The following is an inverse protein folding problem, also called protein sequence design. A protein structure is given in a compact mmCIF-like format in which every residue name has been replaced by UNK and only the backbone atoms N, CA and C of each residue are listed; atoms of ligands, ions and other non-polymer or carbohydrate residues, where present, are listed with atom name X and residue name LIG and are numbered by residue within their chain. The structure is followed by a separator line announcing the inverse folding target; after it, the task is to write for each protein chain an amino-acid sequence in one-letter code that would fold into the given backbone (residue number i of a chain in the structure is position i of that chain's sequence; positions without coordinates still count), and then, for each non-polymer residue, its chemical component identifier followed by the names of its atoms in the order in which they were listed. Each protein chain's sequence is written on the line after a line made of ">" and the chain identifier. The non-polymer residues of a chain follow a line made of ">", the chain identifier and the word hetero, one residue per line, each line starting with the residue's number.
data_IF_093276963545
#
_entry.id   IF_093276963545
#
_cell.length_a   1.000
_cell.length_b   1.000
_cell.length_c   1.000
_cell.angle_alpha   90.00
_cell.angle_beta   90.00
_cell.angle_gamma   90.00
#
_symmetry.space_group_name_H-M   'P 1'
#
loop_
_entity.id
_entity.type
_entity.pdbx_description
1 polymer ?
#
# COMPACT_ATOMS: atom_id res chain seq x y z
N UNK A 1 -56.62 49.18 -20.54
CA UNK A 1 -55.21 48.46 -21.06
C UNK A 1 -54.81 47.72 -20.20
N UNK A 2 -54.62 46.13 -20.35
CA UNK A 2 -54.59 45.45 -19.24
C UNK A 2 -52.63 45.64 -19.67
N UNK A 3 -51.94 45.39 -18.59
CA UNK A 3 -50.29 45.50 -18.59
C UNK A 3 -49.93 43.71 -18.52
N UNK A 4 -49.57 43.76 -19.33
CA UNK A 4 -48.73 42.42 -19.67
C UNK A 4 -47.74 42.06 -18.82
N UNK A 5 -48.03 41.20 -17.67
CA UNK A 5 -46.67 40.66 -17.35
C UNK A 5 -45.94 39.30 -17.95
N UNK A 6 -44.91 39.82 -18.50
CA UNK A 6 -43.83 38.94 -19.27
C UNK A 6 -43.85 37.82 -18.05
N UNK A 7 -43.64 36.46 -17.88
CA UNK A 7 -42.85 35.65 -17.13
C UNK A 7 -42.10 35.06 -17.47
N UNK A 8 -40.90 35.12 -16.29
CA UNK A 8 -39.61 34.62 -16.37
C UNK A 8 -39.32 33.38 -16.94
N UNK A 9 -38.56 33.18 -17.93
CA UNK A 9 -38.48 31.69 -18.49
C UNK A 9 -37.45 31.11 -17.85
N UNK A 10 -37.79 29.84 -17.22
CA UNK A 10 -37.44 29.06 -16.16
C UNK A 10 -36.20 28.92 -17.37
N UNK A 11 -34.63 28.65 -16.22
CA UNK A 11 -33.34 28.29 -17.20
C UNK A 11 -33.84 26.40 -17.56
N UNK A 12 -33.16 26.49 -18.68
CA UNK A 12 -33.28 24.79 -18.41
C UNK A 12 -32.25 24.11 -17.75
N UNK A 13 -31.29 25.11 -17.16
CA UNK A 13 -30.70 24.33 -16.08
C UNK A 13 -31.69 23.98 -14.60
N UNK A 14 -32.95 24.63 -14.29
CA UNK A 14 -33.96 24.16 -12.94
C UNK A 14 -34.26 23.11 -13.88
N UNK A 15 -34.87 23.26 -15.23
CA UNK A 15 -35.60 22.03 -15.52
C UNK A 15 -34.88 20.42 -15.23
N UNK A 16 -33.46 20.60 -15.82
CA UNK A 16 -32.46 19.79 -15.84
C UNK A 16 -32.72 19.39 -13.93
N UNK A 17 -32.40 20.53 -12.69
CA UNK A 17 -32.61 20.00 -12.06
C UNK A 17 -33.44 19.21 -11.27
N UNK A 18 -34.93 19.76 -11.90
CA UNK A 18 -36.30 18.98 -11.06
C UNK A 18 -36.13 17.98 -11.69
N UNK A 19 -35.86 17.32 -13.15
CA UNK A 19 -35.80 15.94 -13.72
C UNK A 19 -34.82 15.32 -12.66
N UNK A 20 -33.49 15.40 -12.29
CA UNK A 20 -32.39 14.28 -11.25
C UNK A 20 -33.03 14.36 -10.20
N UNK A 21 -33.92 15.10 -9.58
CA UNK A 21 -33.66 15.24 -7.64
C UNK A 21 -34.66 14.21 -7.76
N UNK A 22 -35.62 13.63 -8.47
CA UNK A 22 -36.47 12.17 -7.84
C UNK A 22 -35.43 11.04 -7.95
N UNK A 23 -34.44 10.99 -9.24
CA UNK A 23 -33.35 9.78 -9.18
C UNK A 23 -32.03 9.97 -7.84
N UNK A 24 -31.79 11.07 -7.82
CA UNK A 24 -30.50 11.44 -5.97
C UNK A 24 -31.47 10.67 -5.42
N UNK A 25 -32.66 11.09 -4.91
CA UNK A 25 -33.25 10.47 -3.98
C UNK A 25 -33.63 9.01 -3.72
N UNK A 26 -33.84 9.20 -4.86
CA UNK A 26 -34.08 6.71 -5.27
C UNK A 26 -32.74 6.24 -4.83
N UNK A 27 -31.55 6.94 -5.20
CA UNK A 27 -29.95 6.34 -5.22
C UNK A 27 -29.65 6.72 -3.45
N UNK A 28 -30.19 7.57 -3.12
CA UNK A 28 -29.63 8.03 -1.82
C UNK A 28 -30.72 7.05 -0.14
N UNK A 29 -32.04 6.62 -1.07
CA UNK A 29 -32.75 6.31 0.29
C UNK A 29 -32.61 4.31 0.32
N UNK A 30 -31.94 3.79 -1.08
CA UNK A 30 -32.36 2.54 -1.42
C UNK A 30 -31.66 1.51 -0.88
N UNK A 31 -29.97 1.99 -0.37
CA UNK A 31 -29.26 1.01 -0.03
C UNK A 31 -28.10 1.61 0.60
N UNK A 32 -28.29 2.38 1.90
CA UNK A 32 -27.62 2.50 3.28
C UNK A 32 -27.91 1.60 4.50
N UNK A 33 -29.54 1.59 5.07
CA UNK A 33 -29.57 0.72 6.24
C UNK A 33 -29.10 -0.36 6.55
N UNK A 34 -29.68 -0.97 5.16
CA UNK A 34 -29.72 -2.65 5.36
C UNK A 34 -28.23 -3.34 5.43
N UNK A 35 -27.53 -3.04 4.45
CA UNK A 35 -25.76 -3.14 4.33
C UNK A 35 -25.40 -3.34 5.33
N UNK A 36 -25.53 -2.01 5.95
CA UNK A 36 -24.92 -1.95 7.24
C UNK A 36 -25.02 -3.09 8.07
N UNK A 37 -26.09 -3.36 8.95
CA UNK A 37 -26.29 -3.98 9.81
C UNK A 37 -25.34 -5.80 9.68
N UNK A 38 -25.33 -5.90 8.05
CA UNK A 38 -24.61 -7.37 8.08
C UNK A 38 -23.39 -7.34 8.25
N UNK A 39 -22.64 -6.23 7.72
CA UNK A 39 -21.43 -5.89 7.93
C UNK A 39 -21.07 -6.11 9.14
N UNK A 40 -21.70 -4.99 10.06
CA UNK A 40 -21.37 -4.80 11.69
C UNK A 40 -22.04 -6.23 12.43
N UNK A 41 -22.28 -7.14 11.92
CA UNK A 41 -23.13 -8.64 12.68
C UNK A 41 -21.80 -9.37 12.27
N UNK A 42 -21.30 -9.69 11.00
CA UNK A 42 -20.24 -10.61 10.55
C UNK A 42 -18.66 -9.46 11.64
N UNK A 43 -18.86 -8.48 11.58
CA UNK A 43 -17.33 -7.80 12.72
C UNK A 43 -17.73 -8.12 13.87
N UNK A 44 -18.93 -8.19 14.27
CA UNK A 44 -19.09 -8.79 15.67
C UNK A 44 -18.58 -10.81 16.14
N UNK A 45 -19.39 -11.15 15.57
CA UNK A 45 -19.24 -12.27 15.01
C UNK A 45 -17.22 -12.65 15.20
N UNK A 46 -16.74 -11.91 14.06
CA UNK A 46 -15.16 -11.65 14.24
C UNK A 46 -14.76 -11.33 15.46
N UNK A 47 -14.82 -10.61 16.25
CA UNK A 47 -13.98 -9.91 17.22
C UNK A 47 -14.36 -10.83 18.48
N UNK A 48 -16.07 -11.75 18.91
CA UNK A 48 -16.07 -12.41 19.62
C UNK A 48 -14.74 -13.90 19.11
N UNK A 49 -14.84 -14.05 18.65
CA UNK A 49 -14.26 -14.97 17.78
C UNK A 49 -12.64 -15.24 18.65
N UNK A 50 -12.22 -13.81 18.11
CA UNK A 50 -10.86 -13.11 18.45
C UNK A 50 -10.72 -13.38 19.87
N UNK A 51 -11.31 -12.72 20.50
CA UNK A 51 -11.29 -12.22 21.80
C UNK A 51 -11.86 -12.99 22.77
N UNK A 52 -12.63 -14.17 22.46
CA UNK A 52 -12.61 -15.17 23.58
C UNK A 52 -11.57 -15.81 24.17
N UNK A 53 -11.35 -15.73 25.52
CA UNK A 53 -10.05 -16.12 25.77
C UNK A 53 -10.58 -17.22 26.49
N UNK A 54 -11.41 -18.28 26.72
CA UNK A 54 -11.95 -19.09 26.89
C UNK A 54 -11.86 -20.39 26.19
N UNK A 55 -11.23 -19.95 24.28
CA UNK A 55 -11.43 -21.23 23.56
C UNK A 55 -10.44 -22.34 23.60
N UNK A 56 -9.27 -21.68 24.64
CA UNK A 56 -7.70 -22.83 24.55
C UNK A 56 -8.02 -23.88 25.62
N UNK A 57 -9.74 -24.73 26.16
CA UNK A 57 -9.62 -25.44 26.42
C UNK A 57 -9.54 -26.52 25.10
N UNK A 58 -9.57 -26.22 23.69
CA UNK A 58 -9.77 -26.74 22.75
C UNK A 58 -8.15 -27.53 21.96
N UNK A 59 -6.80 -27.11 22.87
CA UNK A 59 -5.81 -28.18 22.52
C UNK A 59 -6.05 -29.53 23.03
N UNK A 60 -6.92 -29.78 23.89
CA UNK A 60 -7.14 -31.46 23.48
C UNK A 60 -8.37 -32.13 23.37
N UNK A 61 -8.60 -32.03 21.87
CA UNK A 61 -9.22 -32.56 20.74
C UNK A 61 -11.01 -32.38 20.53
N UNK A 62 -11.55 -31.89 21.19
CA UNK A 62 -13.03 -31.29 20.58
C UNK A 62 -12.78 -30.31 20.33
N UNK A 63 -12.86 -30.30 18.82
CA UNK A 63 -13.18 -28.97 18.30
C UNK A 63 -14.98 -28.73 18.66
N UNK A 64 -15.04 -27.54 19.03
CA UNK A 64 -16.12 -26.94 19.63
C UNK A 64 -17.05 -26.83 18.60
N UNK A 65 -18.28 -27.48 18.34
CA UNK A 65 -19.26 -27.29 17.41
C UNK A 65 -19.46 -25.62 16.85
N UNK A 66 -19.59 -24.98 18.02
CA UNK A 66 -19.48 -23.59 17.75
C UNK A 66 -18.59 -22.94 17.26
N UNK A 67 -17.48 -23.29 17.46
CA UNK A 67 -16.43 -22.62 16.98
C UNK A 67 -16.19 -22.79 15.06
N UNK A 68 -16.78 -24.01 14.96
CA UNK A 68 -17.06 -24.32 13.39
C UNK A 68 -18.13 -24.00 12.55
N UNK A 69 -19.52 -23.30 13.20
CA UNK A 69 -20.22 -23.13 12.79
C UNK A 69 -19.95 -21.16 12.75
N UNK A 70 -19.05 -20.55 13.61
CA UNK A 70 -18.73 -19.46 13.58
C UNK A 70 -17.55 -19.25 12.63
N UNK A 71 -16.79 -20.45 12.44
CA UNK A 71 -15.91 -19.60 10.95
C UNK A 71 -16.49 -20.11 10.00
N UNK A 72 -17.79 -21.25 9.66
CA UNK A 72 -18.44 -20.75 8.71
C UNK A 72 -19.08 -19.91 7.71
N UNK A 73 -20.21 -19.05 9.30
CA UNK A 73 -20.41 -17.97 9.27
C UNK A 73 -19.85 -16.83 8.49
N UNK A 74 -18.34 -16.74 9.26
CA UNK A 74 -17.09 -15.85 8.84
C UNK A 74 -16.88 -15.81 6.90
N UNK A 75 -16.83 -17.53 6.86
CA UNK A 75 -16.50 -17.44 5.36
C UNK A 75 -18.29 -17.13 3.97
N UNK A 76 -19.19 -17.44 5.08
CA UNK A 76 -20.06 -16.50 4.48
C UNK A 76 -20.33 -15.55 4.06
N UNK A 77 -19.63 -14.55 5.16
CA UNK A 77 -19.48 -13.08 5.04
C UNK A 77 -18.68 -12.18 4.21
N UNK A 78 -17.90 -13.18 4.05
CA UNK A 78 -16.64 -13.23 3.09
C UNK A 78 -17.33 -12.65 1.00
N UNK A 79 -18.18 -13.45 0.77
CA UNK A 79 -18.93 -13.88 -0.16
C UNK A 79 -20.23 -12.44 -0.83
N UNK A 80 -20.77 -12.03 0.93
CA UNK A 80 -21.89 -11.12 0.88
C UNK A 80 -21.36 -9.99 0.01
N UNK A 81 -20.62 -9.61 0.24
CA UNK A 81 -20.24 -7.69 -0.31
C UNK A 81 -18.67 -7.13 0.02
N UNK A 82 -17.97 -6.59 -1.20
CA UNK A 82 -17.11 -5.78 -0.63
C UNK A 82 -17.22 -5.12 1.20
N UNK A 83 -18.14 -4.41 1.36
CA UNK A 83 -18.16 -3.46 2.54
C UNK A 83 -17.87 -4.94 3.80
N UNK A 84 -18.32 -6.00 3.82
CA UNK A 84 -18.23 -7.25 4.94
C UNK A 84 -16.78 -8.07 4.57
N UNK A 85 -16.35 -8.04 3.58
CA UNK A 85 -14.95 -8.52 3.10
C UNK A 85 -14.22 -7.21 4.35
N UNK A 86 -14.29 -5.74 3.46
CA UNK A 86 -13.20 -4.49 4.80
C UNK A 86 -13.34 -4.78 5.97
N UNK A 87 -14.44 -5.08 6.47
CA UNK A 87 -14.83 -5.32 8.25
C UNK A 87 -14.25 -6.64 8.40
N UNK A 88 -14.28 -7.25 7.98
CA UNK A 88 -13.80 -8.51 8.36
C UNK A 88 -12.03 -8.54 8.52
N UNK A 89 -11.36 -7.90 7.17
CA UNK A 89 -9.97 -7.66 6.93
C UNK A 89 -9.89 -6.69 7.96
N UNK A 90 -10.28 -5.70 8.81
CA UNK A 90 -10.20 -4.70 9.57
C UNK A 90 -9.68 -5.68 10.83
N UNK A 91 -10.56 -6.41 11.48
CA UNK A 91 -10.87 -7.01 12.55
C UNK A 91 -9.60 -8.15 12.17
N UNK A 92 -9.16 -9.03 11.13
CA UNK A 92 -8.20 -9.83 11.16
C UNK A 92 -6.69 -8.77 11.10
N UNK A 93 -6.59 -7.81 10.47
CA UNK A 93 -5.49 -7.03 10.87
C UNK A 93 -5.00 -6.59 12.37
N UNK A 94 -6.40 -6.40 13.00
CA UNK A 94 -6.47 -6.29 14.79
C UNK A 94 -5.88 -7.25 15.09
N UNK A 95 -6.13 -8.23 15.01
CA UNK A 95 -5.68 -9.57 15.77
C UNK A 95 -4.58 -10.34 15.81
N UNK A 96 -4.03 -9.51 14.19
CA UNK A 96 -2.63 -10.06 14.09
C UNK A 96 -1.86 -8.81 13.80
N UNK A 97 -2.47 -7.77 14.82
CA UNK A 97 -1.63 -7.11 15.20
C UNK A 97 -0.24 -7.65 16.35
N UNK A 98 0.64 -6.08 16.77
CA UNK A 98 1.73 -6.91 17.26
C UNK A 98 1.57 -6.47 18.97
N UNK A 99 0.72 -5.83 19.14
CA UNK A 99 0.02 -5.55 20.32
C UNK A 99 -0.64 -6.76 20.68
N UNK A 100 -1.52 -7.73 20.01
CA UNK A 100 -3.23 -8.73 20.36
C UNK A 100 -1.96 -9.77 20.94
N UNK A 101 -2.61 -10.51 21.85
CA UNK A 101 -2.30 -11.12 22.45
C UNK A 101 -1.93 -12.77 21.91
N UNK A 102 -1.01 -13.52 22.19
CA UNK A 102 -1.31 -14.38 21.57
C UNK A 102 -1.73 -15.43 20.92
N UNK A 103 -2.92 -15.62 21.94
CA UNK A 103 -4.45 -16.04 21.77
C UNK A 103 -5.33 -15.35 20.81
N UNK A 104 -5.32 -14.48 20.38
CA UNK A 104 -5.99 -13.02 19.23
C UNK A 104 -5.29 -13.34 18.10
N UNK A 105 -4.08 -13.79 18.15
CA UNK A 105 -2.76 -13.62 17.38
C UNK A 105 -3.46 -15.49 16.39
N UNK A 106 -3.59 -15.93 17.32
CA UNK A 106 -3.34 -17.32 16.60
C UNK A 106 -4.71 -17.84 16.50
N UNK A 107 -6.18 -17.34 17.31
CA UNK A 107 -7.43 -17.24 16.44
C UNK A 107 -7.52 -16.33 15.07
N UNK A 108 -7.14 -14.99 15.03
CA UNK A 108 -7.07 -14.50 13.57
C UNK A 108 -6.28 -15.53 12.93
N UNK A 109 -5.06 -16.44 13.11
CA UNK A 109 -4.41 -17.57 11.86
C UNK A 109 -5.60 -18.81 11.56
N UNK A 110 -6.16 -18.88 12.71
CA UNK A 110 -7.12 -20.26 12.38
C UNK A 110 -8.55 -19.22 11.63
N UNK A 111 -9.37 -18.14 11.93
CA UNK A 111 -10.09 -17.31 10.43
C UNK A 111 -9.74 -17.29 8.92
N UNK A 112 -8.04 -17.18 9.42
CA UNK A 112 -7.54 -16.77 7.94
C UNK A 112 -7.07 -17.90 7.18
N UNK A 113 -6.84 -19.31 7.71
CA UNK A 113 -6.66 -20.65 7.03
C UNK A 113 -8.37 -20.68 6.55
N UNK A 114 -9.31 -20.48 7.27
CA UNK A 114 -10.77 -20.96 6.95
C UNK A 114 -11.10 -20.18 5.60
N UNK A 115 -10.73 -18.60 5.56
CA UNK A 115 -11.04 -17.93 4.64
C UNK A 115 -10.18 -18.14 3.50
N UNK A 116 -8.89 -18.76 3.58
CA UNK A 116 -7.70 -19.45 2.79
C UNK A 116 -8.36 -20.75 1.70
N UNK A 117 -8.87 -21.77 2.62
CA UNK A 117 -9.42 -23.12 2.07
C UNK A 117 -11.08 -22.56 1.57
N UNK A 118 -11.81 -21.62 2.19
CA UNK A 118 -13.78 -21.92 1.56
C UNK A 118 -13.91 -20.37 1.36
N UNK A 119 -13.23 -19.43 1.63
CA UNK A 119 -13.40 -18.02 1.32
C UNK A 119 -13.54 -17.68 0.27
N UNK A 120 -14.12 -16.21 -0.36
CA UNK A 120 -14.20 -15.72 -1.30
C UNK A 120 -13.41 -15.59 -2.17
N UNK A 121 -13.52 -15.50 -3.07
CA UNK A 121 -11.70 -15.53 -4.33
C UNK A 121 -11.92 -13.95 -4.30
N UNK A 122 -12.61 -13.20 -4.49
CA UNK A 122 -12.99 -11.76 -4.38
C UNK A 122 -12.18 -11.09 -3.61
N UNK A 123 -11.83 -11.90 -2.48
CA UNK A 123 -11.41 -11.35 -1.43
C UNK A 123 -10.19 -11.15 -1.28
N UNK A 124 -9.24 -12.28 -1.93
CA UNK A 124 -8.19 -12.61 -2.21
C UNK A 124 -7.35 -11.69 -3.40
N UNK A 125 -8.26 -11.46 -4.28
CA UNK A 125 -8.37 -10.74 -5.75
C UNK A 125 -8.13 -9.14 -5.16
N UNK A 126 -8.98 -9.02 -3.94
CA UNK A 126 -9.07 -7.36 -3.46
C UNK A 126 -7.25 -7.26 -2.66
N UNK A 127 -7.37 -8.30 -2.13
CA UNK A 127 -5.97 -8.24 -1.15
C UNK A 127 -4.59 -8.25 -2.17
N UNK A 128 -4.47 -8.60 -3.60
CA UNK A 128 -3.56 -8.85 -4.40
C UNK A 128 -3.48 -7.42 -4.99
N UNK A 129 -4.46 -6.98 -5.29
CA UNK A 129 -4.54 -5.65 -4.74
C UNK A 129 -4.18 -4.06 -4.72
N UNK A 130 -3.76 -4.82 -3.19
CA UNK A 130 -3.67 -3.91 -1.78
C UNK A 130 -4.90 -2.92 -1.46
N UNK A 131 -5.90 -3.50 -1.56
CA UNK A 131 -7.26 -2.92 -1.33
C UNK A 131 -7.19 -2.86 0.46
N UNK A 132 -6.36 -3.82 0.72
CA UNK A 132 -7.15 -4.43 2.17
C UNK A 132 -5.22 -4.39 2.70
N UNK A 133 -5.06 -4.78 3.96
CA UNK A 133 -3.42 -4.85 4.44
C UNK A 133 -2.87 -5.87 3.83
N UNK A 134 -1.85 -5.64 4.12
CA UNK A 134 -0.84 -6.88 3.33
C UNK A 134 -0.66 -8.27 4.32
N UNK A 135 -1.76 -9.25 4.14
CA UNK A 135 -1.42 -10.67 4.60
C UNK A 135 -0.32 -11.00 4.36
N UNK A 136 0.34 -11.13 3.46
CA UNK A 136 1.52 -12.22 3.24
C UNK A 136 2.62 -11.63 3.96
N UNK A 137 3.02 -10.31 4.31
CA UNK A 137 4.07 -9.49 4.82
C UNK A 137 3.63 -9.60 6.19
N UNK A 138 2.60 -9.95 6.48
CA UNK A 138 1.76 -9.63 8.67
C UNK A 138 2.49 -11.60 8.70
N UNK A 139 2.24 -12.13 7.77
CA UNK A 139 2.37 -13.65 8.05
C UNK A 139 4.06 -14.34 8.42
N UNK A 140 5.01 -13.53 6.98
CA UNK A 140 6.15 -13.22 7.51
C UNK A 140 6.84 -12.80 8.60
N UNK A 141 6.11 -11.34 9.37
CA UNK A 141 6.71 -10.76 10.57
C UNK A 141 6.14 -12.19 11.61
N UNK A 142 5.32 -13.38 11.63
CA UNK A 142 4.63 -13.83 12.39
C UNK A 142 6.29 -15.28 12.47
N UNK A 143 6.72 -15.45 11.71
CA UNK A 143 8.02 -16.32 11.68
C UNK A 143 8.71 -16.00 12.41
N UNK A 144 9.22 -14.71 12.68
CA UNK A 144 9.70 -14.19 14.07
C UNK A 144 9.18 -14.21 15.23
N UNK A 145 7.31 -14.36 15.43
CA UNK A 145 6.96 -14.07 17.06
C UNK A 145 7.57 -14.74 18.03
N UNK A 146 7.75 -13.83 19.21
CA UNK A 146 7.62 -14.70 20.25
C UNK A 146 7.18 -14.18 21.24
N UNK A 147 6.75 -15.33 22.78
CA UNK A 147 5.66 -15.32 23.48
C UNK A 147 6.71 -15.13 24.49
N UNK A 148 6.74 -14.39 25.41
CA UNK A 148 7.78 -13.98 27.00
C UNK A 148 7.05 -14.96 27.80
N UNK A 149 5.84 -16.03 28.02
CA UNK A 149 5.26 -16.82 28.44
C UNK A 149 5.68 -18.15 28.35
N UNK A 150 5.54 -18.69 27.16
CA UNK A 150 6.20 -19.76 26.68
C UNK A 150 5.90 -19.96 25.21
N UNK A 151 7.48 -20.49 25.67
CA UNK A 151 8.10 -21.18 23.91
C UNK A 151 7.50 -22.38 23.21
N UNK A 152 6.77 -23.04 24.32
CA UNK A 152 5.97 -23.81 23.02
C UNK A 152 4.76 -22.98 22.40
N UNK A 153 4.15 -21.97 22.70
CA UNK A 153 3.32 -21.18 21.87
C UNK A 153 3.97 -20.36 21.03
N UNK A 154 5.13 -19.87 20.99
CA UNK A 154 5.93 -19.46 19.96
C UNK A 154 5.83 -20.21 18.65
N UNK A 155 6.30 -21.55 19.33
CA UNK A 155 6.56 -22.71 18.06
C UNK A 155 5.08 -22.95 17.20
N UNK A 156 4.24 -22.64 18.42
CA UNK A 156 3.06 -23.19 17.54
C UNK A 156 2.40 -22.43 16.53
N UNK A 157 2.61 -20.79 17.16
CA UNK A 157 2.05 -19.89 16.05
C UNK A 157 2.92 -19.75 15.12
N UNK A 158 4.20 -19.81 15.09
CA UNK A 158 4.97 -19.87 14.03
C UNK A 158 5.39 -20.76 12.65
N UNK A 159 4.45 -22.05 13.09
CA UNK A 159 4.20 -23.11 12.44
C UNK A 159 3.47 -23.12 12.20
N UNK A 160 2.18 -22.30 12.53
CA UNK A 160 0.67 -22.58 12.18
C UNK A 160 0.83 -21.10 11.08
N UNK A 161 1.31 -19.90 11.41
CA UNK A 161 1.89 -18.75 10.08
C UNK A 161 2.00 -19.16 8.92
N UNK A 162 3.47 -20.28 9.10
CA UNK A 162 3.82 -20.79 8.14
C UNK A 162 3.07 -21.64 7.12
N UNK A 163 2.62 -22.25 7.78
CA UNK A 163 1.28 -23.09 7.12
C UNK A 163 0.23 -22.44 6.17
N UNK A 164 -0.66 -21.06 7.13
CA UNK A 164 -1.34 -20.36 7.07
C UNK A 164 -0.66 -19.39 5.45
N UNK A 165 0.30 -18.98 5.66
CA UNK A 165 1.40 -18.08 4.68
C UNK A 165 1.25 -18.96 3.51
N UNK A 166 1.49 -20.82 3.28
CA UNK A 166 1.49 -20.90 1.99
C UNK A 166 0.31 -21.32 1.72
N UNK A 167 -0.42 -21.51 2.21
CA UNK A 167 -1.98 -21.55 1.82
C UNK A 167 -2.75 -19.50 1.29
N UNK A 168 -1.96 -19.19 1.69
CA UNK A 168 -2.78 -17.81 1.31
C UNK A 168 -1.64 -17.49 -0.36
N UNK A 169 -0.27 -17.52 -0.31
CA UNK A 169 0.12 -17.50 -1.55
C UNK A 169 -0.49 -18.26 -2.84
N UNK A 170 -1.05 -19.10 -2.70
CA UNK A 170 -1.32 -20.28 -3.36
C UNK A 170 -2.93 -19.51 -3.69
N UNK A 171 -3.54 -18.65 -2.79
CA UNK A 171 -4.81 -18.36 -3.00
C UNK A 171 -4.53 -16.72 -4.35
N UNK A 172 -3.56 -16.46 -3.82
CA UNK A 172 -2.79 -15.29 -4.50
C UNK A 172 -2.75 -15.45 -5.48
N UNK A 173 -1.64 -16.54 -6.16
CA UNK A 173 -1.62 -17.33 -7.77
C UNK A 173 -2.69 -17.34 -8.35
N UNK A 174 -4.06 -18.22 -8.00
CA UNK A 174 -5.04 -18.22 -8.35
C UNK A 174 -5.95 -17.30 -8.95
N UNK A 175 -5.83 -16.19 -7.84
CA UNK A 175 -5.98 -14.88 -8.23
C UNK A 175 -5.80 -14.06 -9.70
N UNK A 176 -4.49 -13.89 -9.65
CA UNK A 176 -3.61 -13.43 -11.10
C UNK A 176 -3.91 -14.68 -11.68
N UNK A 177 -4.27 -15.71 -11.68
CA UNK A 177 -4.58 -16.15 -12.94
C UNK A 177 -5.44 -16.16 -13.68
N UNK A 178 -6.68 -15.97 -12.55
CA UNK A 178 -8.28 -15.13 -12.73
C UNK A 178 -8.09 -14.24 -13.79
N UNK A 179 -7.40 -13.55 -13.28
CA UNK A 179 -7.00 -11.72 -13.84
C UNK A 179 -6.72 -11.71 -15.15
N UNK A 180 -5.49 -12.63 -15.28
CA UNK A 180 -5.44 -12.74 -16.55
C UNK A 180 -5.73 -13.28 -17.83
N UNK A 181 -7.31 -14.13 -17.28
CA UNK A 181 -8.10 -15.00 -18.41
C UNK A 181 -9.14 -13.80 -18.13
N UNK A 182 -9.61 -12.93 -17.85
CA UNK A 182 -10.31 -11.76 -17.83
C UNK A 182 -9.75 -10.73 -18.72
N UNK A 183 -8.58 -10.60 -18.61
CA UNK A 183 -7.75 -9.45 -19.53
C UNK A 183 -8.18 -9.63 -21.08
N UNK A 184 -7.77 -11.19 -21.49
CA UNK A 184 -7.70 -12.21 -22.34
C UNK A 184 -8.95 -11.93 -23.64
N UNK A 185 -10.30 -12.22 -22.25
CA UNK A 185 -11.30 -12.11 -22.87
C UNK A 185 -12.19 -10.95 -23.84
N UNK A 186 -11.30 -9.87 -22.76
CA UNK A 186 -11.84 -8.31 -23.15
C UNK A 186 -10.77 -8.20 -24.13
N UNK A 187 -10.01 -8.42 -24.07
CA UNK A 187 -9.15 -8.72 -25.56
C UNK A 187 -9.28 -8.56 -26.66
N UNK A 188 -9.94 -9.91 -26.70
CA UNK A 188 -10.15 -10.58 -27.78
C UNK A 188 -11.74 -9.91 -28.70
N UNK A 189 -13.02 -9.37 -27.37
CA UNK A 189 -13.96 -9.01 -27.52
C UNK A 189 -13.84 -7.73 -28.57
N UNK A 190 -12.15 -6.85 -28.05
CA UNK A 190 -12.47 -5.26 -28.84
C UNK A 190 -12.07 -5.60 -30.08
N UNK A 191 -11.42 -6.88 -30.70
CA UNK A 191 -11.03 -7.39 -31.71
C UNK A 191 -11.88 -7.48 -33.02
N UNK A 192 -12.86 -7.55 -32.28
CA UNK A 192 -14.27 -8.32 -33.74
C UNK A 192 -14.70 -6.91 -34.12
N UNK A 193 -14.24 -5.24 -33.57
CA UNK A 193 -14.64 -4.28 -34.23
C UNK A 193 -14.40 -3.54 -35.28
N UNK A 194 -13.62 -3.91 -36.20
CA UNK A 194 -13.26 -3.37 -37.10
C UNK A 194 -11.88 -2.17 -37.04
N UNK A 195 -11.51 -1.91 -36.65
CA UNK A 195 -10.37 -0.60 -35.87
C UNK A 195 -9.25 -0.60 -36.83
N UNK A 196 -9.69 -1.08 -38.21
CA UNK A 196 -8.38 -0.15 -38.98
C UNK A 196 -8.21 1.20 -38.92
N UNK A 197 -9.17 2.26 -38.91
CA UNK A 197 -9.48 3.43 -39.09
C UNK A 197 -8.85 4.33 -38.28
N UNK A 198 -8.52 3.93 -37.20
CA UNK A 198 -7.90 4.38 -35.67
C UNK A 198 -6.61 4.40 -36.21
N UNK A 199 -5.56 3.38 -36.50
CA UNK A 199 -4.17 3.19 -36.23
C UNK A 199 -3.86 4.16 -37.47
N UNK A 200 -4.22 5.08 -38.47
CA UNK A 200 -3.61 6.00 -39.39
C UNK A 200 -3.66 6.93 -39.15
N UNK A 201 -4.23 8.37 -37.65
CA UNK A 201 -4.10 8.95 -37.35
C UNK A 201 -3.50 8.74 -36.34
N UNK A 202 -3.26 7.90 -35.80
CA UNK A 202 -1.77 8.00 -34.49
C UNK A 202 -0.54 8.45 -35.19
N UNK A 203 -0.71 7.90 -36.50
CA UNK A 203 0.85 7.80 -36.88
C UNK A 203 1.11 9.17 -37.61
N UNK A 204 0.68 10.00 -37.99
CA UNK A 204 0.37 11.59 -38.06
C UNK A 204 0.72 12.58 -37.31
N UNK A 205 0.58 11.84 -35.81
CA UNK A 205 0.68 12.60 -34.56
C UNK A 205 2.00 12.48 -33.83
N UNK A 206 2.79 11.67 -34.07
CA UNK A 206 3.82 10.91 -33.37
C UNK A 206 5.30 12.29 -33.72
N UNK A 207 5.66 12.67 -34.89
CA UNK A 207 6.57 13.32 -34.83
C UNK A 207 6.35 14.95 -34.64
N UNK A 208 5.37 15.38 -34.43
CA UNK A 208 5.08 17.00 -33.51
C UNK A 208 5.59 16.76 -32.18
N UNK A 209 4.73 15.95 -31.54
CA UNK A 209 5.05 15.53 -30.30
C UNK A 209 5.94 15.14 -29.31
N UNK A 210 7.00 14.42 -30.50
CA UNK A 210 8.58 14.20 -30.26
C UNK A 210 8.74 15.46 -29.90
N UNK A 211 8.96 16.44 -30.78
CA UNK A 211 9.60 17.16 -31.18
C UNK A 211 9.48 18.62 -29.75
N UNK A 212 8.11 18.75 -29.29
CA UNK A 212 7.48 19.37 -28.50
C UNK A 212 8.05 18.84 -27.03
N UNK A 213 8.43 17.50 -27.01
CA UNK A 213 9.26 17.20 -26.12
C UNK A 213 10.33 17.37 -25.75
N UNK A 214 11.40 17.42 -27.21
CA UNK A 214 12.61 17.68 -26.66
C UNK A 214 12.97 19.38 -26.61
N UNK A 215 12.09 20.21 -27.35
CA UNK A 215 12.11 21.49 -26.79
C UNK A 215 11.84 21.40 -24.92
N UNK A 216 10.99 21.16 -24.75
CA UNK A 216 10.48 21.03 -23.62
C UNK A 216 11.90 20.53 -22.61
N UNK A 217 12.73 19.86 -22.93
CA UNK A 217 13.41 19.02 -22.34
C UNK A 217 14.66 20.07 -22.20
N UNK A 218 15.09 20.44 -23.35
CA UNK A 218 16.72 20.95 -23.42
C UNK A 218 16.04 22.43 -22.49
N UNK A 219 15.10 22.66 -22.22
CA UNK A 219 14.48 24.59 -21.98
C UNK A 219 14.88 24.18 -20.27
N UNK A 220 14.03 22.76 -19.36
CA UNK A 220 14.34 22.62 -18.19
C UNK A 220 15.94 21.93 -18.30
N UNK A 221 16.92 21.31 -18.88
CA UNK A 221 18.44 21.55 -18.88
C UNK A 221 19.28 22.29 -19.09
N UNK A 222 18.82 23.73 -19.83
CA UNK A 222 19.05 24.70 -19.66
C UNK A 222 19.16 25.98 -17.86
N UNK A 223 17.80 25.86 -17.34
CA UNK A 223 17.39 26.20 -16.39
C UNK A 223 18.30 25.73 -15.13
N UNK A 224 18.60 24.32 -15.48
CA UNK A 224 19.13 23.17 -14.43
C UNK A 224 20.19 23.89 -14.56
N UNK A 225 21.10 23.79 -16.02
CA UNK A 225 22.66 24.22 -16.15
C UNK A 225 23.10 25.89 -15.45
N UNK A 226 21.98 26.31 -15.76
CA UNK A 226 21.96 28.02 -15.17
C UNK A 226 22.46 27.75 -13.46
N UNK A 227 20.55 26.85 -12.77
CA UNK A 227 20.55 26.70 -11.75
C UNK A 227 21.96 26.41 -10.80
N UNK A 228 23.16 25.38 -11.56
CA UNK A 228 23.94 24.94 -10.86
C UNK A 228 25.42 25.50 -10.59
N UNK A 229 25.43 26.68 -11.42
CA UNK A 229 26.12 28.05 -10.72
C UNK A 229 26.19 28.79 -9.87
N UNK A 230 24.64 28.96 -8.98
CA UNK A 230 24.38 29.84 -8.03
C UNK A 230 24.56 28.98 -6.70
N UNK A 231 24.85 27.69 -6.17
CA UNK A 231 25.21 27.57 -5.10
C UNK A 231 24.60 27.80 -3.63
N UNK A 232 23.30 27.83 -4.00
CA UNK A 232 22.39 28.18 -2.29
C UNK A 232 21.63 26.87 -1.83
N UNK A 233 21.46 26.27 -0.93
CA UNK A 233 21.06 24.84 -0.93
C UNK A 233 19.37 25.23 0.06
N UNK A 234 18.69 26.34 0.00
CA UNK A 234 17.66 26.46 0.17
C UNK A 234 16.64 26.48 -0.93
N UNK A 235 17.13 25.92 -2.17
CA UNK A 235 16.18 26.13 -3.48
C UNK A 235 16.54 24.76 -4.23
N UNK A 236 17.13 24.20 -3.65
CA UNK A 236 17.11 22.48 -3.84
C UNK A 236 15.93 22.06 -4.02
N UNK A 237 15.59 21.55 -2.58
CA UNK A 237 13.81 21.85 -2.11
C UNK A 237 12.29 22.06 -3.63
N UNK A 238 12.90 23.02 -4.13
CA UNK A 238 11.94 24.22 -4.31
C UNK A 238 12.27 23.53 -5.85
N UNK A 239 13.19 23.22 -6.36
CA UNK A 239 13.80 22.19 -7.79
C UNK A 239 12.92 21.30 -7.53
N UNK A 240 13.24 20.40 -6.57
CA UNK A 240 12.58 19.45 -6.85
C UNK A 240 11.28 19.22 -7.06
N UNK A 241 10.38 20.13 -5.79
CA UNK A 241 8.89 20.09 -5.83
C UNK A 241 8.65 20.31 -7.59
N UNK A 242 9.00 21.42 -7.95
CA UNK A 242 8.31 22.09 -9.43
C UNK A 242 8.97 21.08 -10.48
N UNK A 243 10.21 19.93 -10.24
CA UNK A 243 10.59 19.10 -11.48
C UNK A 243 9.41 17.65 -11.21
N UNK A 244 8.76 17.54 -10.03
CA UNK A 244 7.97 16.67 -9.62
C UNK A 244 6.12 17.13 -9.89
N UNK A 245 6.54 18.50 -10.69
CA UNK A 245 5.21 18.98 -10.59
C UNK A 245 4.94 19.26 -12.14
N UNK A 246 6.05 19.56 -13.48
CA UNK A 246 6.00 19.48 -14.46
C UNK A 246 6.16 18.01 -14.79
N UNK A 247 6.40 16.88 -14.22
CA UNK A 247 6.76 15.88 -14.38
C UNK A 247 4.88 14.77 -13.65
N UNK A 248 4.78 15.44 -12.94
CA UNK A 248 2.64 15.18 -12.38
C UNK A 248 1.83 15.49 -14.01
N UNK A 249 2.39 16.47 -14.48
CA UNK A 249 1.48 17.56 -15.33
C UNK A 249 1.56 16.77 -17.13
N UNK A 250 3.17 16.11 -17.05
CA UNK A 250 3.42 15.65 -17.76
C UNK A 250 2.69 14.29 -18.29
N UNK A 251 2.67 13.55 -16.82
CA UNK A 251 2.27 12.02 -16.62
C UNK A 251 0.60 12.22 -17.19
N UNK A 252 -0.41 13.21 -16.84
CA UNK A 252 -1.72 13.05 -17.03
C UNK A 252 -1.90 13.39 -18.63
N UNK A 253 -0.93 14.25 -19.06
CA UNK A 253 -1.38 13.76 -20.83
C UNK A 253 -0.71 12.45 -21.66
N UNK A 254 -0.09 11.96 -20.78
CA UNK A 254 0.55 10.48 -21.05
C UNK A 254 0.30 8.98 -20.96
N UNK A 255 -0.94 9.07 -20.53
CA UNK A 255 -1.50 7.74 -19.98
C UNK A 255 -1.95 7.08 -21.23
N UNK A 256 -1.61 7.61 -22.49
CA UNK A 256 -1.73 6.39 -23.93
C UNK A 256 -0.72 5.89 -23.84
N UNK A 257 0.92 5.92 -23.24
CA UNK A 257 1.72 5.14 -23.79
C UNK A 257 2.83 4.22 -22.72
N UNK A 258 1.91 3.07 -22.66
CA UNK A 258 2.50 1.83 -21.52
C UNK A 258 3.76 1.11 -22.07
N UNK A 259 4.16 1.60 -22.88
CA UNK A 259 5.95 0.94 -22.80
C UNK A 259 7.07 2.07 -21.58
N UNK A 260 6.36 2.82 -21.06
CA UNK A 260 7.06 3.68 -20.18
C UNK A 260 7.24 2.89 -18.81
N UNK A 261 6.19 1.87 -18.56
CA UNK A 261 5.81 1.08 -17.54
C UNK A 261 7.04 0.59 -17.12
N UNK A 262 7.62 -0.46 -18.14
CA UNK A 262 8.82 -0.91 -17.55
C UNK A 262 9.75 -0.18 -17.00
N UNK A 263 10.04 0.81 -17.79
CA UNK A 263 11.31 1.08 -17.09
C UNK A 263 11.45 2.48 -15.86
N UNK A 264 9.84 2.33 -15.81
CA UNK A 264 9.41 3.15 -14.42
C UNK A 264 9.00 1.86 -13.27
N UNK A 265 9.36 0.58 -13.70
CA UNK A 265 9.58 -0.56 -12.46
C UNK A 265 11.07 -0.46 -11.95
N UNK A 266 11.62 0.10 -12.68
CA UNK A 266 12.90 -0.09 -12.31
C UNK A 266 13.52 1.15 -11.65
N UNK A 267 12.76 2.46 -12.47
CA UNK A 267 13.20 3.67 -11.59
C UNK A 267 12.30 3.69 -10.48
N UNK A 268 11.58 3.04 -9.95
CA UNK A 268 10.27 3.13 -8.60
C UNK A 268 11.70 2.24 -7.64
N UNK A 269 12.24 1.11 -7.88
CA UNK A 269 13.37 0.59 -7.36
C UNK A 269 14.40 1.61 -7.13
N UNK A 270 14.95 2.57 -7.49
CA UNK A 270 15.99 3.02 -7.38
C UNK A 270 15.28 4.21 -6.43
N UNK A 271 13.73 4.65 -6.58
CA UNK A 271 13.23 5.97 -5.40
C UNK A 271 12.87 5.07 -4.08
N UNK A 272 12.45 3.57 -4.31
CA UNK A 272 12.60 2.89 -2.94
C UNK A 272 13.93 2.94 -1.77
N UNK A 273 14.69 2.60 -3.16
CA UNK A 273 16.02 2.78 -2.29
C UNK A 273 16.76 4.01 -1.85
N UNK A 274 16.46 5.09 -2.25
CA UNK A 274 16.06 6.73 -2.04
C UNK A 274 15.65 6.61 -0.59
N UNK A 275 14.33 6.38 -0.96
CA UNK A 275 13.42 6.20 0.35
C UNK A 275 13.80 5.82 1.51
N UNK A 276 14.67 4.38 1.30
CA UNK A 276 15.00 3.45 2.39
C UNK A 276 16.54 4.18 2.77
N UNK A 277 16.97 5.14 2.13
CA UNK A 277 18.39 5.79 2.03
C UNK A 277 18.17 7.01 3.48
N UNK A 278 16.97 7.84 3.09
CA UNK A 278 16.22 8.74 3.63
C UNK A 278 15.55 8.28 4.92
N UNK A 279 15.25 7.30 4.88
CA UNK A 279 14.70 6.93 6.25
C UNK A 279 15.57 6.32 7.26
N UNK A 280 16.50 5.50 6.69
CA UNK A 280 18.16 5.06 7.39
C UNK A 280 18.39 6.02 8.15
N UNK A 281 18.57 7.64 7.50
CA UNK A 281 19.65 8.74 7.59
C UNK A 281 18.69 9.18 8.53
N UNK A 282 17.21 9.83 8.48
CA UNK A 282 16.46 10.73 9.53
C UNK A 282 16.37 9.33 10.75
N UNK A 283 16.81 8.28 10.67
CA UNK A 283 16.88 7.22 12.37
C UNK A 283 17.87 7.16 12.60
N UNK A 284 18.90 7.38 11.95
CA UNK A 284 20.31 7.54 12.29
C UNK A 284 20.40 9.18 13.32
N UNK A 285 19.96 10.00 12.35
CA UNK A 285 20.14 11.39 13.31
C UNK A 285 19.05 11.71 14.30
N UNK A 286 18.27 10.80 14.23
CA UNK A 286 17.47 10.93 15.32
C UNK A 286 18.02 9.86 17.02
N UNK A 287 18.92 8.98 16.28
CA UNK A 287 19.51 8.31 17.79
C UNK A 287 20.78 9.16 17.99
N UNK A 288 21.18 10.01 16.93
CA UNK A 288 22.23 10.58 17.43
C UNK A 288 22.19 12.29 17.55
N UNK A 289 20.65 12.49 17.96
CA UNK A 289 20.07 14.18 18.40
C UNK A 289 19.60 13.44 20.10
N UNK A 290 19.04 12.27 20.34
CA UNK A 290 18.79 11.74 21.39
C UNK A 290 20.21 11.76 22.56
N UNK A 291 20.99 11.13 21.80
CA UNK A 291 22.15 11.19 22.77
C UNK A 291 23.05 12.35 22.72
N UNK A 292 22.69 13.52 22.14
CA UNK A 292 23.34 14.86 22.65
C UNK A 292 22.38 15.86 23.48
N UNK A 293 20.79 15.51 23.76
CA UNK A 293 20.08 15.87 24.98
C UNK A 293 20.56 15.53 26.36
N UNK A 294 21.37 15.15 26.99
CA UNK A 294 21.82 14.62 28.55
C UNK A 294 23.02 15.22 28.65
N UNK A 295 22.48 16.64 28.80
CA UNK A 295 23.39 17.27 29.88
C UNK A 295 23.39 17.15 30.59
N UNK A 296 24.92 17.66 31.23
CA UNK A 296 25.14 16.86 32.99
C UNK A 296 24.21 18.14 33.91
N UNK A 297 23.69 17.47 34.92
CA UNK A 297 23.48 18.18 35.87
C UNK A 297 24.18 17.46 36.97
N UNK A 298 25.39 18.40 37.15
CA UNK A 298 26.33 18.51 38.73
C UNK A 298 26.63 17.05 39.55
N UNK A 299 27.97 17.18 39.90
CA UNK A 299 29.12 16.18 40.39
C UNK A 299 28.79 15.73 42.10
N UNK A 300 28.34 14.57 42.21
CA UNK A 300 29.10 13.95 43.04
C UNK A 300 30.28 12.36 42.87
N UNK A 301 31.31 12.70 43.21
CA UNK A 301 32.47 11.85 42.63
C UNK A 301 32.05 10.20 43.26
N UNK A 302 32.34 9.47 42.65
CA UNK A 302 33.28 8.18 42.62
C UNK A 302 33.51 7.06 42.06
N UNK A 303 34.82 7.11 42.22
CA UNK A 303 35.87 6.01 41.00
C UNK A 303 35.87 4.82 41.26
N UNK A 304 35.24 4.13 39.99
CA UNK A 304 36.19 2.90 39.78
C UNK A 304 34.48 2.38 39.29
N UNK A 305 34.42 2.79 37.97
CA UNK A 305 34.81 1.07 36.70
C UNK A 305 33.78 1.84 35.49
N UNK A 306 34.53 1.03 34.49
CA UNK A 306 34.76 1.57 32.56
C UNK A 306 33.89 2.41 32.31
N UNK A 307 33.98 3.42 31.92
CA UNK A 307 33.21 3.80 30.77
C UNK A 307 33.27 3.84 29.34
N UNK A 308 32.55 3.01 28.56
CA UNK A 308 32.97 2.92 27.01
C UNK A 308 32.25 4.44 26.20
N UNK A 309 33.23 4.98 26.29
CA UNK A 309 33.05 5.91 25.09
C UNK A 309 33.51 5.54 24.07
N UNK A 310 32.12 5.66 23.01
CA UNK A 310 32.47 5.60 21.42
C UNK A 310 33.14 6.74 21.03
N UNK A 311 35.02 6.09 20.60
CA UNK A 311 35.53 7.43 20.36
C UNK A 311 35.21 7.99 19.10
N UNK A 312 35.46 9.58 18.70
CA UNK A 312 35.08 10.20 17.69
C UNK A 312 35.62 9.28 16.20
N UNK A 313 36.45 8.24 16.24
CA UNK A 313 37.32 7.74 15.15
C UNK A 313 35.75 6.33 14.62
N UNK A 314 35.38 6.27 15.75
CA UNK A 314 34.15 4.84 15.47
C UNK A 314 33.26 5.39 14.36
N UNK A 315 32.51 6.95 14.91
CA UNK A 315 31.44 7.49 14.22
C UNK A 315 32.05 8.04 12.66
N UNK A 316 33.50 8.52 12.50
CA UNK A 316 33.99 8.88 11.65
C UNK A 316 34.29 7.23 10.57
N UNK A 317 34.79 6.20 11.19
CA UNK A 317 34.65 4.59 10.28
C UNK A 317 33.55 4.49 9.80
N UNK A 318 32.44 4.58 10.56
CA UNK A 318 31.14 4.26 10.11
C UNK A 318 30.37 5.59 8.72
N UNK A 319 30.85 6.29 9.39
CA UNK A 319 30.58 7.92 7.69
C UNK A 319 31.29 7.08 6.74
N UNK A 320 33.15 6.82 6.72
CA UNK A 320 33.68 5.99 5.94
C UNK A 320 32.76 4.87 4.83
N UNK A 321 32.59 3.90 5.69
CA UNK A 321 31.94 2.51 5.29
C UNK A 321 30.58 3.06 4.63
N UNK A 322 29.68 4.00 5.09
CA UNK A 322 28.51 4.14 4.51
C UNK A 322 29.05 5.20 2.99
N UNK A 323 29.90 5.63 3.64
CA UNK A 323 30.12 6.90 1.93
C UNK A 323 30.67 6.11 1.00
N UNK A 324 31.91 4.76 1.74
CA UNK A 324 32.32 3.74 0.27
C UNK A 324 31.30 2.89 -0.38
N UNK A 325 30.21 2.64 0.36
CA UNK A 325 29.44 1.44 0.03
C UNK A 325 28.60 2.58 -0.91
N UNK A 326 28.10 3.91 -0.66
CA UNK A 326 27.57 4.50 -1.34
C UNK A 326 27.70 4.64 -2.87
N UNK A 327 29.25 5.34 -2.78
CA UNK A 327 30.20 5.13 -4.04
C UNK A 327 30.88 4.13 -4.58
N UNK A 328 30.73 3.24 -4.41
CA UNK A 328 30.64 1.78 -4.86
C UNK A 328 29.43 0.90 -5.51
N UNK A 329 28.60 1.26 -4.95
CA UNK A 329 27.25 1.18 -5.63
C UNK A 329 27.00 2.16 -6.83
N UNK A 330 27.26 3.41 -6.72
CA UNK A 330 27.45 4.44 -7.48
C UNK A 330 28.48 4.02 -8.92
N UNK A 331 29.81 3.61 -8.56
CA UNK A 331 30.58 3.23 -9.34
C UNK A 331 30.25 1.66 -10.18
N UNK A 332 29.48 0.93 -9.56
CA UNK A 332 28.72 -0.31 -10.37
C UNK A 332 27.82 0.38 -11.11
N UNK A 333 26.92 1.02 -10.89
CA UNK A 333 25.79 1.89 -11.55
C UNK A 333 26.27 2.42 -12.90
N UNK A 334 27.44 2.72 -12.91
CA UNK A 334 27.81 4.01 -13.85
C UNK A 334 28.56 2.75 -14.59
N UNK A 335 29.19 1.97 -14.48
CA UNK A 335 30.01 1.48 -15.16
C UNK A 335 29.46 0.37 -16.10
N UNK A 336 27.90 -0.38 -15.29
CA UNK A 336 27.34 -1.17 -15.76
C UNK A 336 26.11 -1.00 -16.56
N UNK A 337 25.23 0.03 -16.62
CA UNK A 337 24.38 0.62 -17.08
C UNK A 337 24.72 1.58 -18.15
N UNK A 338 25.47 2.63 -18.02
CA UNK A 338 26.26 3.62 -19.25
C UNK A 338 27.63 3.39 -19.99
N UNK A 339 27.72 1.95 -19.69
CA UNK A 339 29.17 1.59 -20.50
C UNK A 339 29.95 2.37 -20.78
N UNK A 340 31.11 3.08 -20.25
CA UNK A 340 32.34 3.94 -19.92
C UNK A 340 33.52 2.87 -19.45
#
# INVERSE_FOLDING_TARGET
>A
MPTGATRPSRGFSDTVADILRPVARVISTADKTDINSDAEETAEVVRRLISCEDHMGFLEGIGSLKMKDDLEKICRASYEGRRSREALMEQLAWGLSRSASWRESYSSLLVLEALASTGSKELWKECSVGAHFDVTQRLVLFGHFTSNEDHRVTRMIRAKASEVRDLVTDCYRAAEDEMATTEEVVKVRLCDCGATDFTQSARQLEPELGKAIAVLWERSLRAFRTFRSSGTQRTLLHGCMLYIHVYVHATDMLHGCMLYIHVYVHATDMLHGCMLYIHVYVHATDMLSSSWFCGPSSPERDSSSGEQWWSVDCIQTVERWYLGAFLGLMDFFSNRIFGL
#
